data_IF_207635168745
#
_entry.id   IF_207635168745
#
_cell.length_a   1.000
_cell.length_b   1.000
_cell.length_c   1.000
_cell.angle_alpha   90.00
_cell.angle_beta   90.00
_cell.angle_gamma   90.00
#
_symmetry.space_group_name_H-M   'P 1'
#
loop_
_entity.id
_entity.type
_entity.pdbx_description
1 polymer ?
#
# COMPACT_ATOMS: atom_id res chain seq x y z
N UNK A 1 11.55 22.32 1.66
CA UNK A 1 10.15 22.26 1.80
C UNK A 1 9.46 21.67 0.30
N UNK A 2 9.58 21.74 -0.46
CA UNK A 2 9.32 21.62 -1.86
C UNK A 2 9.64 19.84 -2.22
N UNK A 3 11.14 19.56 -1.89
CA UNK A 3 11.47 18.16 -2.11
C UNK A 3 10.87 17.17 -1.54
N UNK A 4 10.76 18.00 -0.07
CA UNK A 4 9.96 16.90 0.93
C UNK A 4 8.76 16.29 0.38
N UNK A 5 7.87 17.54 -0.09
CA UNK A 5 6.31 17.38 -0.27
C UNK A 5 5.96 16.35 -1.69
N UNK A 6 7.27 17.13 -2.69
CA UNK A 6 7.37 16.15 -4.07
C UNK A 6 7.53 14.86 -3.83
N UNK A 7 8.14 14.01 -3.01
CA UNK A 7 8.81 13.05 -3.20
C UNK A 7 8.02 12.40 -1.79
N UNK A 8 7.07 12.77 -0.75
CA UNK A 8 6.19 12.91 -0.16
C UNK A 8 4.75 11.61 -0.85
N UNK A 9 4.48 13.22 -1.82
CA UNK A 9 3.19 13.21 -2.59
C UNK A 9 3.33 12.22 -4.11
N UNK A 10 4.90 12.08 -4.39
CA UNK A 10 4.60 10.82 -5.60
C UNK A 10 5.16 9.25 -4.68
N UNK A 11 5.32 9.16 -3.97
CA UNK A 11 5.72 7.73 -2.96
C UNK A 11 4.07 7.94 -2.53
N UNK A 12 3.41 8.62 -1.83
CA UNK A 12 1.43 8.07 -2.06
C UNK A 12 1.24 7.55 -3.30
N UNK A 13 1.08 8.64 -4.28
CA UNK A 13 0.67 8.26 -5.65
C UNK A 13 1.11 6.93 -6.06
N UNK A 14 2.42 6.77 -5.91
CA UNK A 14 3.29 5.46 -6.54
C UNK A 14 2.42 4.11 -6.02
N UNK A 15 2.26 4.61 -4.46
CA UNK A 15 1.42 3.37 -3.58
C UNK A 15 0.39 2.92 -3.67
N UNK A 16 -0.34 3.90 -3.37
CA UNK A 16 -2.38 3.89 -3.54
C UNK A 16 -2.91 3.51 -4.93
N UNK A 17 -2.29 4.37 -5.67
CA UNK A 17 -2.04 3.85 -7.30
C UNK A 17 -1.95 2.85 -7.48
N UNK A 18 -1.11 2.22 -7.47
CA UNK A 18 -0.52 0.86 -7.65
C UNK A 18 -1.36 -0.09 -6.93
N UNK A 19 -1.63 0.20 -6.13
CA UNK A 19 -3.09 -0.92 -4.88
C UNK A 19 -4.08 -0.86 -6.02
N UNK A 20 -4.34 -0.23 -5.83
CA UNK A 20 -5.84 0.91 -6.67
C UNK A 20 -6.11 -0.08 -8.27
N UNK A 21 -4.89 0.18 -9.25
CA UNK A 21 -4.70 -0.92 -10.23
C UNK A 21 -4.70 -1.95 -10.31
N UNK A 22 -4.01 -2.96 -9.49
CA UNK A 22 -3.74 -4.10 -9.26
C UNK A 22 -5.33 -4.68 -8.39
N UNK A 23 -5.62 -3.85 -7.74
CA UNK A 23 -7.11 -4.39 -6.98
C UNK A 23 -8.51 -4.23 -8.31
N UNK A 24 -8.51 -3.25 -9.05
CA UNK A 24 -9.61 -2.57 -9.53
C UNK A 24 -9.48 -3.32 -10.89
N UNK A 25 -8.25 -3.12 -11.55
CA UNK A 25 -7.87 -2.90 -12.87
C UNK A 25 -7.27 -4.49 -13.35
N UNK A 26 -6.09 -4.89 -12.80
CA UNK A 26 -5.46 -6.18 -13.33
C UNK A 26 -6.10 -7.34 -12.54
N UNK A 27 -6.65 -7.60 -11.54
CA UNK A 27 -7.54 -8.50 -11.00
C UNK A 27 -8.94 -8.84 -11.50
N UNK A 28 -9.65 -8.27 -12.15
CA UNK A 28 -10.64 -8.62 -12.98
C UNK A 28 -9.93 -9.32 -14.05
N UNK A 29 -9.41 -8.24 -14.66
CA UNK A 29 -8.76 -9.41 -16.20
C UNK A 29 -8.18 -10.36 -16.25
N UNK A 30 -7.36 -10.62 -14.66
CA UNK A 30 -6.75 -11.62 -14.95
C UNK A 30 -7.53 -12.42 -14.50
N UNK A 31 -8.33 -12.68 -13.77
CA UNK A 31 -9.89 -13.43 -13.26
C UNK A 31 -10.20 -14.31 -14.24
N UNK A 32 -10.94 -13.14 -15.33
CA UNK A 32 -11.58 -13.78 -16.33
C UNK A 32 -10.71 -14.58 -17.71
N UNK A 33 -9.77 -14.24 -17.71
CA UNK A 33 -8.66 -14.56 -18.77
C UNK A 33 -7.85 -15.75 -18.62
N UNK A 34 -7.52 -15.59 -17.15
CA UNK A 34 -6.70 -16.95 -16.74
C UNK A 34 -7.57 -17.78 -15.78
N UNK A 35 -6.53 -18.82 -16.13
CA UNK A 35 -6.70 -20.10 -14.64
C UNK A 35 -6.24 -20.03 -14.14
N UNK A 36 -6.08 -20.95 -12.47
CA UNK A 36 -5.40 -20.74 -11.35
C UNK A 36 -3.46 -21.04 -11.76
N UNK A 37 -3.63 -21.88 -12.48
CA UNK A 37 -2.25 -22.33 -12.60
C UNK A 37 -1.10 -20.96 -13.61
N UNK A 38 -2.25 -19.99 -14.74
CA UNK A 38 -1.48 -19.31 -14.68
C UNK A 38 -1.29 -18.01 -13.99
N UNK A 39 -2.36 -17.27 -13.54
CA UNK A 39 -2.70 -16.39 -12.33
C UNK A 39 -2.19 -16.63 -11.59
N UNK A 40 -1.95 -17.60 -10.34
CA UNK A 40 -0.89 -17.18 -9.51
C UNK A 40 0.52 -17.22 -9.66
N UNK A 41 1.53 -17.62 -11.22
CA UNK A 41 2.48 -17.29 -10.96
C UNK A 41 2.64 -15.90 -11.65
N UNK A 42 1.77 -15.20 -12.27
CA UNK A 42 1.40 -14.16 -12.86
C UNK A 42 0.99 -12.96 -11.92
N UNK A 43 0.52 -13.20 -10.74
CA UNK A 43 0.05 -12.43 -9.04
C UNK A 43 1.91 -12.66 -8.29
N UNK A 44 2.43 -13.82 -8.28
CA UNK A 44 3.45 -13.39 -7.75
C UNK A 44 4.91 -12.77 -8.38
N UNK A 45 4.95 -12.71 -9.87
CA UNK A 45 5.48 -11.86 -10.52
C UNK A 45 5.24 -10.60 -10.42
N UNK A 46 4.19 -9.87 -9.96
CA UNK A 46 3.80 -8.91 -10.32
C UNK A 46 4.14 -8.37 -8.58
N UNK A 47 3.79 -8.87 -7.83
CA UNK A 47 4.08 -8.60 -6.35
C UNK A 47 5.76 -8.61 -6.34
N UNK A 48 6.64 -9.35 -7.00
CA UNK A 48 7.65 -9.75 -7.32
C UNK A 48 8.91 -8.28 -7.57
N UNK A 49 8.00 -7.71 -8.49
CA UNK A 49 8.33 -6.32 -9.03
C UNK A 49 7.52 -4.98 -8.48
N UNK A 50 6.42 -5.23 -7.28
CA UNK A 50 5.73 -3.53 -6.69
C UNK A 50 6.55 -4.00 -5.32
N UNK A 51 6.75 -4.81 -4.67
CA UNK A 51 6.93 -4.97 -3.59
C UNK A 51 8.20 -4.28 -3.10
N UNK A 52 9.20 -4.51 -4.19
CA UNK A 52 10.71 -3.43 -3.66
C UNK A 52 10.04 -1.65 -3.46
N UNK A 53 9.64 -1.56 -4.77
CA UNK A 53 8.86 0.06 -4.48
C UNK A 53 8.17 0.58 -3.34
N UNK A 54 7.08 -0.95 -2.94
CA UNK A 54 6.72 -0.47 -1.95
C UNK A 54 7.43 -0.18 -0.28
N UNK A 55 8.69 -1.34 0.03
CA UNK A 55 9.50 -1.21 0.51
C UNK A 55 10.42 0.30 0.52
N UNK A 56 10.35 0.55 -0.08
CA UNK A 56 11.06 1.92 -0.44
C UNK A 56 10.14 3.14 0.02
N UNK A 57 8.66 2.90 -0.20
CA UNK A 57 7.93 3.50 0.13
C UNK A 57 7.21 4.14 1.37
N UNK A 58 7.32 2.76 1.81
CA UNK A 58 7.04 2.39 3.72
C UNK A 58 8.30 3.74 4.29
N UNK A 59 9.39 3.36 3.93
CA UNK A 59 10.24 4.52 4.81
C UNK A 59 10.29 6.24 4.03
N UNK A 60 10.20 6.15 2.82
CA UNK A 60 10.22 7.13 2.02
C UNK A 60 8.64 7.91 3.01
N UNK A 61 7.55 7.68 2.83
CA UNK A 61 6.67 8.48 3.47
C UNK A 61 6.65 8.80 5.05
N UNK A 62 7.09 7.96 6.37
CA UNK A 62 7.31 8.35 7.42
C UNK A 62 8.44 9.75 7.24
N UNK A 63 9.93 9.36 6.77
CA UNK A 63 10.60 9.78 6.62
C UNK A 63 10.64 11.66 5.90
N UNK A 64 9.60 11.63 5.09
CA UNK A 64 9.36 12.98 4.51
C UNK A 64 8.35 13.64 5.33
N UNK A 65 7.45 13.10 5.87
CA UNK A 65 6.40 13.18 6.47
C UNK A 65 7.08 13.66 7.84
N UNK A 66 7.82 13.31 8.63
CA UNK A 66 8.53 13.62 9.72
C UNK A 66 9.21 14.98 9.49
N UNK A 67 10.14 14.77 8.43
CA UNK A 67 10.61 15.94 7.88
C UNK A 67 10.00 17.22 8.17
N UNK A 68 8.58 17.17 7.48
CA UNK A 68 8.31 18.47 7.10
C UNK A 68 7.48 18.54 8.47
N UNK A 69 6.89 17.42 9.51
CA UNK A 69 6.25 17.83 10.72
C UNK A 69 7.57 18.95 11.83
N UNK A 70 8.73 17.87 11.72
CA UNK A 70 9.49 18.85 12.61
C UNK A 70 10.24 20.03 12.18
N UNK A 71 11.03 19.69 10.83
CA UNK A 71 11.40 20.95 9.91
C UNK A 71 10.99 21.93 9.48
N UNK A 72 9.74 21.89 9.07
CA UNK A 72 8.78 22.95 8.88
C UNK A 72 7.59 23.77 9.52
N UNK A 73 6.51 22.46 9.97
CA UNK A 73 5.78 23.07 10.89
C UNK A 73 5.90 23.13 12.78
N UNK A 74 7.07 23.21 13.06
CA UNK A 74 7.53 22.94 14.04
C UNK A 74 7.28 22.23 15.20
N UNK A 75 6.91 20.78 14.97
CA UNK A 75 6.93 19.56 15.71
C UNK A 75 5.21 19.20 15.85
N UNK A 76 4.97 17.73 16.57
CA UNK A 76 3.62 17.58 16.76
C UNK A 76 2.42 18.43 17.33
N UNK A 77 2.95 19.30 18.45
CA UNK A 77 2.28 20.09 18.77
C UNK A 77 1.88 21.12 18.02
N UNK A 78 2.32 21.64 17.32
CA UNK A 78 1.31 22.54 15.88
C UNK A 78 1.08 21.85 14.54
N UNK A 79 0.45 20.71 14.54
CA UNK A 79 0.27 20.38 13.30
C UNK A 79 -1.09 20.06 13.86
N UNK A 80 -2.49 20.21 13.17
CA UNK A 80 -3.78 20.10 13.17
C UNK A 80 -3.94 18.62 13.21
N UNK A 81 -4.97 18.23 13.97
CA UNK A 81 -5.72 17.07 13.53
C UNK A 81 -5.64 16.13 12.60
N UNK A 82 -6.07 17.12 11.53
CA UNK A 82 -5.83 15.76 9.93
C UNK A 82 -4.32 15.19 10.00
N UNK A 83 -3.50 15.94 10.51
CA UNK A 83 -2.11 15.35 10.29
C UNK A 83 -1.92 14.56 11.23
N UNK A 84 -1.92 14.29 12.56
CA UNK A 84 -2.23 12.91 13.63
C UNK A 84 -3.04 11.59 12.80
N UNK A 85 -4.50 12.40 12.22
CA UNK A 85 -5.01 11.11 11.59
C UNK A 85 -4.35 10.53 10.51
N UNK A 86 -3.94 11.36 9.55
CA UNK A 86 -3.29 10.44 8.31
C UNK A 86 -2.09 10.20 9.14
N UNK A 87 -1.01 10.70 9.91
CA UNK A 87 -0.21 9.48 10.38
C UNK A 87 -0.73 8.15 11.37
N UNK A 88 -1.57 8.39 12.14
CA UNK A 88 -1.96 7.03 12.62
C UNK A 88 -2.59 6.36 11.92
N UNK A 89 -3.24 6.68 10.51
CA UNK A 89 -3.84 5.19 9.48
C UNK A 89 -2.53 5.05 8.53
N UNK A 90 -1.37 5.89 8.16
CA UNK A 90 -0.13 5.38 7.63
C UNK A 90 0.57 4.59 8.13
N UNK A 91 0.38 4.58 9.28
CA UNK A 91 0.78 3.21 10.12
C UNK A 91 0.06 1.97 9.89
N UNK A 92 -1.04 2.30 10.05
CA UNK A 92 -2.05 1.20 9.97
C UNK A 92 -1.73 0.43 8.14
N UNK A 93 -1.39 1.45 7.68
CA UNK A 93 -0.80 0.61 6.22
C UNK A 93 0.05 0.31 5.91
N UNK A 94 1.06 0.75 6.91
CA UNK A 94 2.26 0.14 6.88
C UNK A 94 2.21 -1.33 7.52
N UNK A 95 2.18 -1.45 8.39
CA UNK A 95 1.52 -2.77 9.12
C UNK A 95 0.44 -3.65 8.67
N UNK A 96 -0.33 -3.50 7.85
CA UNK A 96 -0.97 -4.29 6.99
C UNK A 96 -0.13 -4.76 5.78
N UNK A 97 0.83 -3.86 5.26
CA UNK A 97 1.43 -4.16 3.98
C UNK A 97 2.66 -5.30 4.57
N UNK A 98 3.41 -5.02 5.90
CA UNK A 98 4.22 -6.15 6.16
C UNK A 98 3.17 -7.10 6.78
N UNK A 99 2.21 -7.18 7.22
CA UNK A 99 1.80 -8.66 7.34
C UNK A 99 1.37 -9.91 6.28
N UNK A 100 1.24 -8.43 5.24
CA UNK A 100 0.98 -9.21 3.62
C UNK A 100 2.18 -10.06 3.29
N UNK A 101 3.13 -9.29 3.05
CA UNK A 101 4.68 -9.36 2.76
C UNK A 101 5.17 -10.59 3.70
N UNK A 102 5.00 -10.41 4.72
CA UNK A 102 5.70 -11.56 5.46
C UNK A 102 4.84 -13.05 5.85
N UNK A 103 3.67 -12.76 5.75
CA UNK A 103 2.69 -14.08 5.80
C UNK A 103 2.06 -14.98 4.41
N UNK A 104 1.06 -13.67 4.23
CA UNK A 104 0.08 -14.79 3.25
C UNK A 104 1.54 -14.50 1.56
N UNK A 105 2.03 -13.31 1.57
CA UNK A 105 3.02 -13.53 0.29
C UNK A 105 3.77 -14.15 0.14
N UNK A 106 4.51 -14.92 0.98
CA UNK A 106 5.55 -16.12 1.37
C UNK A 106 4.80 -17.40 1.15
N UNK A 107 3.78 -17.74 1.62
CA UNK A 107 2.59 -18.59 1.48
C UNK A 107 2.19 -18.81 0.25
N UNK A 108 1.70 -17.62 -0.59
CA UNK A 108 1.51 -18.03 -2.08
C UNK A 108 2.48 -18.11 -3.24
N UNK A 109 4.18 -17.64 -2.81
CA UNK A 109 5.37 -18.19 -3.26
C UNK A 109 5.63 -19.53 -3.39
N UNK A 110 5.32 -20.24 -2.15
CA UNK A 110 5.88 -21.43 -1.64
C UNK A 110 4.66 -22.50 -2.33
N UNK A 111 3.47 -22.03 -3.03
CA UNK A 111 2.10 -22.47 -2.66
C UNK A 111 2.31 -22.78 -4.68
N UNK A 112 2.83 -21.91 -5.66
CA UNK A 112 3.11 -21.59 -6.57
C UNK A 112 4.26 -22.70 -7.07
N UNK A 113 5.10 -22.80 -5.80
CA UNK A 113 6.55 -23.45 -6.18
C UNK A 113 5.51 -24.85 -6.07
N UNK A 114 5.27 -25.18 -5.27
CA UNK A 114 4.88 -26.97 -5.16
C UNK A 114 3.48 -27.32 -5.62
N UNK A 115 3.22 -26.33 -6.84
CA UNK A 115 2.24 -26.42 -7.52
C UNK A 115 0.65 -26.47 -6.55
N UNK A 116 0.39 -26.81 -5.54
CA UNK A 116 -0.48 -26.28 -4.87
C UNK A 116 -1.64 -24.62 -5.01
N UNK A 117 -2.33 -25.22 -5.90
CA UNK A 117 -3.17 -23.85 -6.61
C UNK A 117 -4.21 -23.67 -5.58
N UNK A 118 -4.74 -24.74 -4.78
CA UNK A 118 -5.38 -24.25 -3.81
C UNK A 118 -5.37 -23.17 -2.42
N UNK A 119 -4.26 -23.94 -1.77
CA UNK A 119 -3.64 -23.02 -1.46
C UNK A 119 -2.93 -21.43 -2.12
N UNK A 120 -2.85 -21.49 -2.72
CA UNK A 120 -2.14 -20.48 -3.32
C UNK A 120 -3.52 -19.35 -4.16
N UNK A 121 -4.79 -20.21 -4.09
CA UNK A 121 -5.75 -19.24 -4.25
C UNK A 121 -6.31 -18.71 -2.88
N UNK A 122 -6.22 -19.89 -2.02
CA UNK A 122 -6.53 -18.95 -0.15
C UNK A 122 -5.65 -17.59 -0.19
N UNK A 123 -4.13 -17.95 -0.45
CA UNK A 123 -3.39 -16.77 0.41
C UNK A 123 -3.81 -15.67 -0.68
N UNK A 124 -4.05 -15.95 -2.23
CA UNK A 124 -3.82 -14.53 -2.88
C UNK A 124 -5.60 -14.10 -2.69
N UNK A 125 -6.69 -14.69 -1.91
CA UNK A 125 -7.69 -13.91 -1.84
C UNK A 125 -7.73 -13.23 -0.55
N UNK A 126 -6.63 -13.57 0.41
CA UNK A 126 -5.88 -12.54 1.97
C UNK A 126 -5.49 -11.71 1.44
N UNK A 127 -4.35 -11.95 0.50
CA UNK A 127 -3.72 -10.72 -0.02
C UNK A 127 -4.42 -9.77 -0.34
N UNK A 128 -5.37 -10.20 -1.37
CA UNK A 128 -6.42 -9.09 -2.20
C UNK A 128 -7.34 -8.56 -1.28
N UNK A 129 -7.93 -9.27 0.34
CA UNK A 129 -8.40 -8.47 1.33
C UNK A 129 -8.07 -7.55 1.58
N UNK A 130 -7.03 -7.62 1.96
CA UNK A 130 -5.92 -6.86 3.04
C UNK A 130 -5.70 -5.67 1.90
N UNK A 131 -5.04 -6.14 0.72
CA UNK A 131 -4.60 -4.56 -0.53
C UNK A 131 -6.00 -3.78 -0.46
N UNK A 132 -7.38 -4.33 -0.51
CA UNK A 132 -8.60 -3.56 -0.81
C UNK A 132 -8.82 -2.52 0.30
N UNK A 133 -8.62 -3.70 1.84
CA UNK A 133 -8.54 -2.58 2.84
C UNK A 133 -7.76 -1.50 3.03
N UNK A 134 -6.67 -1.72 2.51
CA UNK A 134 -5.81 -0.89 2.75
C UNK A 134 -5.82 0.78 1.43
N UNK A 135 -6.39 -0.07 0.40
CA UNK A 135 -6.28 0.80 -0.67
C UNK A 135 -7.69 2.17 0.03
N UNK A 136 -8.62 1.34 0.14
CA UNK A 136 -9.80 2.24 1.29
C UNK A 136 -9.25 3.64 2.21
N UNK A 137 -7.89 3.01 3.06
CA UNK A 137 -7.73 3.58 3.97
C UNK A 137 -6.99 4.77 3.36
N UNK A 138 -5.95 4.18 2.34
CA UNK A 138 -4.67 5.31 1.43
C UNK A 138 -5.76 6.18 1.03
N UNK A 139 -7.15 6.30 0.33
CA UNK A 139 -7.97 7.39 -0.70
C UNK A 139 -8.49 7.86 1.16
N UNK A 140 -8.81 7.61 2.15
CA UNK A 140 -9.48 8.15 3.30
C UNK A 140 -7.65 8.93 3.86
N UNK A 141 -6.94 8.70 3.48
CA UNK A 141 -5.81 9.48 4.27
C UNK A 141 -5.41 10.39 3.09
N UNK A 142 -5.67 10.44 1.55
CA UNK A 142 -5.30 11.66 0.86
C UNK A 142 -6.88 12.41 0.91
N UNK A 143 -8.12 12.21 1.24
CA UNK A 143 -8.87 12.82 1.15
C UNK A 143 -8.48 13.60 2.76
N UNK A 144 -8.24 13.30 3.82
CA UNK A 144 -8.01 13.51 5.05
C UNK A 144 -6.67 14.79 4.94
N UNK A 145 -5.92 14.59 4.09
CA UNK A 145 -4.50 15.29 3.99
C UNK A 145 -4.70 16.43 3.01
N UNK A 146 -5.83 16.15 2.06
CA UNK A 146 -6.06 17.19 1.05
C UNK A 146 -7.00 18.20 1.54
N UNK A 147 -8.00 17.60 2.23
CA UNK A 147 -9.38 18.00 2.39
C UNK A 147 -9.20 18.73 3.82
N UNK A 148 -8.41 18.07 4.80
CA UNK A 148 -8.84 18.28 6.42
C UNK A 148 -7.79 19.85 6.48
N UNK A 149 -7.09 20.49 5.46
CA UNK A 149 -6.71 21.93 5.60
C UNK A 149 -8.00 23.16 5.37
N UNK A 150 -9.03 22.75 4.93
CA UNK A 150 -10.12 23.53 4.63
C UNK A 150 -11.18 23.34 5.65
N UNK A 151 -10.98 22.05 6.50
CA UNK A 151 -12.24 22.06 7.51
C UNK A 151 -11.56 22.18 9.14
N UNK A 152 -10.80 23.00 9.23
CA UNK A 152 -10.42 23.18 10.51
C UNK A 152 -10.82 25.24 10.52
#
# INVERSE_FOLDING_TARGET
MSLAISLHLLAAVVWVGGMFFAHQVLRPVAVQQLEPPQRLPLWVGVFNRFFPWVWVIVVLLPVTGYWMVFGVFGGMASVGLHVHLMQGLGWLMILLYLHVYFGPFRKLKDAVVTGDWPEGGRQLNRIRRTVGINTLIGFAVIAIAAGGRYLA
#
